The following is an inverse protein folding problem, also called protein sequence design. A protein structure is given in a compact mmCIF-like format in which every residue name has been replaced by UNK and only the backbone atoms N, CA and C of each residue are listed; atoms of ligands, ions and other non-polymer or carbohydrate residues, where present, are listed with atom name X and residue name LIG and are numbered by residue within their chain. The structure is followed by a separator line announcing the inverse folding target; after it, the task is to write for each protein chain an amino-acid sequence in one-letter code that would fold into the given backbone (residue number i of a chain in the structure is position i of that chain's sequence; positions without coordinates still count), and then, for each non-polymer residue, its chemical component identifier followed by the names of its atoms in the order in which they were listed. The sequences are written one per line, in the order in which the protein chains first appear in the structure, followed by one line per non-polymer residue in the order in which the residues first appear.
data_IF_332794680381
#
_entry.id   IF_332794680381
#
_cell.length_a   1.000
_cell.length_b   1.000
_cell.length_c   1.000
_cell.angle_alpha   90.00
_cell.angle_beta   90.00
_cell.angle_gamma   90.00
#
_symmetry.space_group_name_H-M   'P 1'
#
loop_
_entity.id
_entity.type
_entity.pdbx_description
1 polymer ?
#
# COMPACT_ATOMS: atom_id res chain seq x y z
N UNK A 1 -1.99 2.26 -25.52
CA UNK A 1 -1.42 2.43 -24.01
C UNK A 1 -2.97 2.88 -23.59
N UNK A 2 -3.80 2.60 -22.65
CA UNK A 2 -4.36 3.16 -21.69
C UNK A 2 -4.17 3.16 -20.57
N UNK A 3 -3.79 4.00 -19.53
CA UNK A 3 -3.73 4.59 -17.97
C UNK A 3 -5.22 4.63 -17.13
N UNK A 4 -5.18 3.41 -16.51
CA UNK A 4 -6.65 3.28 -15.61
C UNK A 4 -6.24 3.76 -14.21
N UNK A 5 -6.59 4.59 -13.54
CA UNK A 5 -5.95 5.04 -12.00
C UNK A 5 -7.34 4.64 -11.13
N UNK A 6 -7.78 3.54 -10.31
CA UNK A 6 -8.61 3.28 -9.47
C UNK A 6 -8.53 3.53 -7.65
N UNK A 7 -8.89 4.90 -7.64
CA UNK A 7 -8.72 5.78 -6.37
C UNK A 7 -9.70 4.39 -5.32
N UNK A 8 -9.35 3.82 -4.72
CA UNK A 8 -10.42 3.21 -3.41
C UNK A 8 -10.30 3.91 -2.04
N UNK A 9 -11.62 3.47 -1.51
CA UNK A 9 -11.39 3.87 0.29
C UNK A 9 -11.05 3.22 0.88
N UNK A 10 -10.79 1.61 -0.13
CA UNK A 10 -9.47 0.81 1.29
C UNK A 10 -10.49 0.30 2.27
N UNK A 11 -9.24 0.41 3.62
CA UNK A 11 -9.23 0.30 4.94
C UNK A 11 -8.80 1.81 5.32
N UNK A 12 -10.04 2.90 4.86
CA UNK A 12 -10.06 4.12 5.85
C UNK A 12 -10.57 3.74 6.67
N UNK A 13 -10.60 4.78 7.87
CA UNK A 13 -11.40 4.52 9.83
C UNK A 13 -12.82 4.85 9.08
N UNK A 14 -13.71 3.85 10.01
CA UNK A 14 -14.60 3.48 10.30
C UNK A 14 -15.11 2.43 9.44
N UNK A 15 -14.38 1.41 9.65
CA UNK A 15 -13.82 0.11 8.71
C UNK A 15 -15.14 -0.49 8.71
N UNK A 16 -15.86 -0.90 9.57
CA UNK A 16 -17.37 -1.47 9.16
C UNK A 16 -18.38 -1.10 7.99
N UNK A 17 -18.18 0.71 7.95
CA UNK A 17 -18.72 1.29 6.84
C UNK A 17 -17.89 0.66 5.06
N UNK A 18 -16.65 0.53 5.01
CA UNK A 18 -16.17 -0.24 4.13
C UNK A 18 -16.68 -1.25 3.36
N UNK A 19 -17.41 -1.95 4.60
CA UNK A 19 -17.96 -3.59 4.13
C UNK A 19 -19.55 -3.50 3.46
N UNK A 20 -20.01 -4.27 2.32
CA UNK A 20 -20.96 -3.93 2.04
C UNK A 20 -21.77 -5.48 2.84
N UNK A 21 -21.25 -6.04 3.89
CA UNK A 21 -21.91 -7.07 4.50
C UNK A 21 -21.82 -6.62 6.34
N UNK A 22 -22.24 -7.83 6.97
CA UNK A 22 -21.89 -7.61 8.49
C UNK A 22 -20.57 -9.04 8.60
N UNK A 23 -19.84 -8.46 9.23
CA UNK A 23 -18.69 -9.11 9.91
C UNK A 23 -18.77 -10.25 10.70
N UNK A 24 -18.37 -11.37 10.31
CA UNK A 24 -19.17 -12.42 11.16
C UNK A 24 -18.09 -12.65 12.25
N UNK A 25 -16.44 -12.67 11.72
CA UNK A 25 -15.50 -13.01 12.67
C UNK A 25 -15.36 -11.83 13.49
N UNK A 26 -15.30 -12.64 14.96
CA UNK A 26 -14.15 -12.12 15.91
C UNK A 26 -13.05 -11.74 16.06
N UNK A 27 -12.34 -10.54 16.20
CA UNK A 27 -10.67 -10.89 16.62
C UNK A 27 -10.48 -10.41 17.74
N UNK A 28 -10.48 -8.89 18.14
CA UNK A 28 -10.03 -8.86 19.16
C UNK A 28 -11.61 -7.29 20.54
N UNK A 29 -12.09 -6.56 19.18
CA UNK A 29 -13.35 -5.63 19.39
C UNK A 29 -13.74 -5.72 17.86
N UNK A 30 -14.92 -4.65 17.73
CA UNK A 30 -15.28 -5.12 16.05
C UNK A 30 -14.69 -3.95 15.36
N UNK A 31 -14.26 -2.68 15.67
CA UNK A 31 -13.48 -1.77 14.75
C UNK A 31 -12.45 -2.86 14.21
N UNK A 32 -11.69 -3.43 14.82
CA UNK A 32 -10.49 -4.02 14.55
C UNK A 32 -10.40 -5.62 13.86
N UNK A 33 -11.60 -6.15 13.49
CA UNK A 33 -12.20 -7.25 13.34
C UNK A 33 -12.68 -6.49 11.68
N UNK A 34 -13.37 -5.39 11.96
CA UNK A 34 -13.58 -4.90 10.72
C UNK A 34 -12.53 -4.23 10.16
N UNK A 35 -11.69 -3.93 10.42
CA UNK A 35 -10.10 -3.50 9.40
C UNK A 35 -9.74 -4.34 8.90
N UNK A 36 -9.08 -6.05 9.82
CA UNK A 36 -8.92 -7.10 9.24
C UNK A 36 -9.68 -7.45 8.15
N UNK A 37 -10.99 -7.29 8.33
CA UNK A 37 -12.08 -7.93 7.05
C UNK A 37 -11.92 -6.63 5.79
N UNK A 38 -11.70 -5.54 6.12
CA UNK A 38 -11.72 -4.44 5.34
C UNK A 38 -10.40 -4.74 3.85
N UNK A 39 -9.43 -5.12 4.86
CA UNK A 39 -8.05 -5.76 4.08
C UNK A 39 -8.65 -6.33 3.11
N UNK A 40 -9.12 -7.80 3.51
CA UNK A 40 -9.04 -9.01 3.25
C UNK A 40 -10.10 -8.62 1.98
N UNK A 41 -11.22 -7.41 1.79
CA UNK A 41 -12.42 -7.17 0.81
C UNK A 41 -11.78 -6.48 -0.16
N UNK A 42 -10.61 -5.74 0.25
CA UNK A 42 -9.80 -5.24 -0.91
C UNK A 42 -8.74 -6.13 -2.10
N UNK A 43 -8.06 -6.94 -0.91
CA UNK A 43 -7.78 -8.19 -1.36
C UNK A 43 -8.41 -8.63 -2.45
N UNK A 44 -9.45 -8.92 -2.06
CA UNK A 44 -11.01 -9.77 -2.85
C UNK A 44 -11.03 -8.94 -4.14
N UNK A 45 -10.83 -7.32 -4.32
CA UNK A 45 -11.59 -6.65 -5.22
C UNK A 45 -10.02 -6.69 -6.10
N UNK A 46 -8.84 -6.54 -5.86
CA UNK A 46 -7.53 -6.97 -6.45
C UNK A 46 -7.37 -7.93 -7.58
N UNK A 47 -7.89 -9.01 -6.51
CA UNK A 47 -7.82 -10.35 -6.98
C UNK A 47 -9.13 -10.44 -8.67
N UNK A 48 -10.43 -9.71 -8.46
CA UNK A 48 -11.56 -9.49 -9.48
C UNK A 48 -10.76 -8.53 -10.81
N UNK A 49 -10.34 -7.38 -10.52
CA UNK A 49 -9.27 -6.89 -11.29
C UNK A 49 -8.46 -7.83 -12.09
N UNK A 50 -7.83 -8.32 -11.23
CA UNK A 50 -6.90 -9.43 -12.02
C UNK A 50 -7.84 -10.72 -13.50
N UNK A 51 -8.96 -10.91 -12.91
CA UNK A 51 -9.56 -12.13 -13.45
C UNK A 51 -10.30 -11.21 -13.93
N UNK A 52 -10.68 -10.17 -14.35
CA UNK A 52 -11.49 -9.49 -15.13
C UNK A 52 -10.23 -9.10 -16.62
N UNK A 53 -9.20 -8.71 -16.38
CA UNK A 53 -8.30 -8.20 -16.92
C UNK A 53 -7.37 -9.38 -17.96
N UNK A 54 -7.19 -10.46 -16.77
CA UNK A 54 -6.81 -12.06 -17.44
C UNK A 54 -8.04 -12.52 -18.55
N UNK A 55 -9.60 -12.27 -18.03
CA UNK A 55 -10.50 -12.63 -19.37
C UNK A 55 -10.63 -11.31 -20.76
N UNK A 56 -10.22 -10.46 -20.33
CA UNK A 56 -9.87 -9.77 -21.27
C UNK A 56 -9.24 -10.14 -22.57
N UNK A 57 -8.18 -10.49 -22.62
CA UNK A 57 -6.93 -11.36 -22.98
C UNK A 57 -5.90 -10.63 -23.75
N UNK A 58 -5.74 -9.55 -23.19
CA UNK A 58 -4.80 -8.13 -23.67
C UNK A 58 -3.72 -8.15 -22.22
N UNK A 59 -2.40 -7.86 -22.87
CA UNK A 59 -1.47 -7.36 -21.81
C UNK A 59 -1.66 -6.53 -20.98
N UNK A 60 -1.44 -6.47 -20.04
CA UNK A 60 -1.64 -5.99 -19.04
C UNK A 60 -0.41 -5.85 -17.63
N UNK A 61 -0.54 -4.66 -16.94
CA UNK A 61 0.27 -4.91 -15.50
C UNK A 61 -0.50 -3.85 -14.66
N UNK A 62 -0.22 -4.15 -13.74
CA UNK A 62 -1.35 -3.87 -12.78
C UNK A 62 -0.33 -3.15 -11.06
N UNK A 63 -0.30 -1.83 -10.40
CA UNK A 63 0.34 -1.43 -9.33
C UNK A 63 -0.44 -1.06 -8.65
N UNK A 64 -0.24 -1.54 -7.12
CA UNK A 64 -1.28 -1.38 -6.13
C UNK A 64 -0.24 -1.08 -4.52
N UNK A 65 -0.63 0.01 -4.21
CA UNK A 65 0.04 0.49 -3.38
C UNK A 65 -1.48 1.49 -2.33
N UNK A 66 -0.88 1.38 -0.76
CA UNK A 66 -1.69 2.33 -0.27
C UNK A 66 -1.15 3.58 -0.02
N UNK A 67 -2.13 4.75 0.00
CA UNK A 67 -1.40 6.16 0.21
C UNK A 67 -0.78 6.12 2.15
N UNK A 68 -1.43 6.10 2.67
CA UNK A 68 -0.65 5.58 4.14
C UNK A 68 -0.81 4.39 5.11
N UNK A 69 -0.72 4.08 5.82
CA UNK A 69 -0.95 3.31 6.71
C UNK A 69 -1.82 3.60 7.94
N UNK A 70 -1.55 3.08 9.02
CA UNK A 70 -2.59 3.52 10.59
C UNK A 70 -1.84 3.02 11.49
N UNK A 71 -2.26 3.98 12.64
CA UNK A 71 -1.84 3.56 13.79
C UNK A 71 -2.81 3.16 15.12
N UNK A 72 -2.60 2.20 15.97
CA UNK A 72 -3.43 2.47 17.59
C UNK A 72 -3.49 3.81 18.07
N UNK A 73 -5.01 4.24 18.01
CA UNK A 73 -5.64 4.83 18.80
C UNK A 73 -6.63 4.56 20.05
N UNK A 74 -6.27 4.49 21.36
CA UNK A 74 -7.25 3.36 22.03
C UNK A 74 -7.33 1.98 21.35
N UNK A 75 -8.44 1.49 21.24
CA UNK A 75 -8.67 0.37 20.97
C UNK A 75 -9.18 0.36 19.46
N UNK A 76 -8.72 1.20 18.52
CA UNK A 76 -8.88 1.30 16.83
C UNK A 76 -7.61 1.39 16.25
N UNK A 77 -7.80 1.77 14.70
CA UNK A 77 -6.95 2.38 14.09
C UNK A 77 -7.25 3.84 13.58
N UNK A 78 -6.21 4.49 13.77
CA UNK A 78 -6.25 5.64 13.05
C UNK A 78 -5.08 6.49 12.26
N UNK A 79 -5.75 7.24 11.48
CA UNK A 79 -4.70 7.97 10.19
C UNK A 79 -3.37 8.77 12.06
N UNK A 80 -2.23 8.81 11.68
CA UNK A 80 -1.19 9.58 12.23
C UNK A 80 0.04 9.48 11.31
N UNK A 81 0.59 10.17 11.93
CA UNK A 81 2.55 10.74 11.33
C UNK A 81 3.31 10.05 12.68
N UNK A 82 2.62 9.41 13.51
CA UNK A 82 3.69 9.86 14.66
C UNK A 82 4.40 8.58 14.80
N UNK A 83 3.99 7.21 13.94
CA UNK A 83 4.63 5.76 14.03
C UNK A 83 5.37 5.29 12.51
N UNK A 84 6.28 4.68 12.97
CA UNK A 84 6.30 4.00 11.67
C UNK A 84 5.59 3.09 10.54
N UNK A 85 4.72 2.77 11.36
CA UNK A 85 3.56 1.86 10.80
C UNK A 85 2.47 3.15 9.89
N UNK A 86 2.38 3.90 10.56
CA UNK A 86 1.99 5.05 9.42
C UNK A 86 2.23 5.20 7.99
N UNK A 87 3.42 4.61 7.60
CA UNK A 87 4.24 4.98 6.23
C UNK A 87 4.45 3.27 6.42
N UNK A 88 4.92 2.44 6.46
CA UNK A 88 4.55 1.25 6.44
C UNK A 88 3.47 0.74 5.28
N UNK A 89 3.64 1.24 4.08
CA UNK A 89 2.44 0.74 3.54
C UNK A 89 2.69 -0.69 1.83
N UNK A 90 1.49 -1.42 2.10
CA UNK A 90 1.71 -2.35 1.09
C UNK A 90 2.18 -1.92 -0.40
N UNK A 91 3.42 -2.82 -1.22
CA UNK A 91 3.37 -1.79 -2.30
C UNK A 91 3.13 -3.68 -3.48
N UNK A 92 2.14 -3.85 -4.40
CA UNK A 92 2.46 -4.88 -4.97
C UNK A 92 2.51 -4.56 -6.76
N UNK A 93 3.16 -5.49 -7.03
CA UNK A 93 2.73 -5.14 -8.62
C UNK A 93 2.71 -6.90 -9.43
N UNK A 94 1.95 -7.02 -10.12
CA UNK A 94 1.56 -8.20 -10.87
C UNK A 94 1.57 -7.28 -12.42
N UNK A 95 1.29 -9.07 -13.44
CA UNK A 95 1.14 -8.73 -15.41
C UNK A 95 1.10 -9.35 -15.91
N UNK A 96 -0.18 -9.62 -16.66
CA UNK A 96 0.04 -10.83 -17.55
C UNK A 96 0.39 -11.78 -17.61
N UNK A 97 2.09 -11.29 -17.81
CA UNK A 97 3.18 -12.44 -17.94
C UNK A 97 4.10 -13.00 -16.54
N UNK A 98 3.61 -12.29 -15.67
CA UNK A 98 4.16 -13.01 -13.88
C UNK A 98 4.25 -14.20 -14.04
N UNK A 99 5.29 -14.55 -13.62
CA UNK A 99 5.09 -16.37 -13.64
C UNK A 99 5.69 -16.90 -12.49
N UNK A 100 6.71 -15.71 -11.59
CA UNK A 100 7.04 -15.60 -10.48
C UNK A 100 6.90 -15.02 -9.12
N UNK A 101 6.43 -15.09 -8.30
CA UNK A 101 6.54 -14.24 -7.11
C UNK A 101 8.28 -13.52 -6.37
N UNK A 102 8.39 -12.55 -6.73
CA UNK A 102 9.26 -12.01 -6.11
C UNK A 102 9.06 -10.92 -4.82
N UNK A 103 9.66 -11.16 -3.75
CA UNK A 103 9.89 -10.59 -2.44
C UNK A 103 11.06 -9.45 -2.64
N UNK A 104 10.91 -7.87 -2.41
CA UNK A 104 11.65 -7.04 -2.14
C UNK A 104 12.13 -6.60 -0.75
N UNK A 105 12.83 -6.55 0.11
CA UNK A 105 12.57 -6.53 1.58
C UNK A 105 12.94 -4.64 1.99
N UNK A 106 13.66 -4.39 1.03
CA UNK A 106 14.32 -3.45 0.82
C UNK A 106 13.65 -2.29 0.60
N UNK A 107 13.31 -0.97 1.60
CA UNK A 107 12.74 0.10 1.72
C UNK A 107 12.60 0.57 0.83
N UNK A 108 11.98 1.37 0.18
CA UNK A 108 11.46 2.19 -0.55
C UNK A 108 10.77 3.48 0.26
N UNK A 109 11.16 4.96 -0.70
CA UNK A 109 10.07 6.20 0.06
C UNK A 109 9.10 6.21 -1.14
N UNK A 110 7.98 6.87 -0.95
CA UNK A 110 7.41 7.57 -1.62
C UNK A 110 7.57 9.15 -2.61
N UNK A 111 8.70 9.21 -2.04
CA UNK A 111 8.97 10.20 -2.49
C UNK A 111 10.13 9.86 -4.12
N UNK A 112 10.41 8.82 -3.86
CA UNK A 112 11.08 8.21 -5.43
C UNK A 112 9.75 7.62 -6.33
N UNK A 113 8.29 7.33 -6.11
CA UNK A 113 7.05 6.72 -6.86
C UNK A 113 7.33 7.26 -8.21
N UNK A 114 7.91 8.53 -8.30
CA UNK A 114 7.60 9.04 -9.90
C UNK A 114 8.79 7.84 -10.33
N UNK A 115 10.24 8.12 -9.99
CA UNK A 115 11.34 7.37 -10.82
C UNK A 115 10.23 5.81 -11.01
N UNK A 116 10.05 5.00 -10.09
CA UNK A 116 9.37 4.00 -10.70
C UNK A 116 8.43 3.79 -11.76
N UNK A 117 7.36 4.95 -11.49
CA UNK A 117 6.27 5.23 -12.22
C UNK A 117 6.70 5.54 -13.51
N UNK A 118 7.77 5.74 -13.91
CA UNK A 118 8.32 6.22 -15.22
C UNK A 118 9.02 5.04 -15.74
N UNK A 119 9.55 4.35 -14.62
CA UNK A 119 10.65 2.77 -15.19
C UNK A 119 9.61 2.32 -15.92
N UNK A 120 8.23 1.66 -15.04
CA UNK A 120 7.14 0.84 -15.25
C UNK A 120 6.25 1.40 -16.26
N UNK A 121 6.40 2.53 -16.71
CA UNK A 121 5.60 2.90 -18.29
C UNK A 121 6.64 2.57 -19.35
N UNK A 122 7.85 2.58 -18.95
CA UNK A 122 8.99 2.48 -19.93
C UNK A 122 9.27 3.78 -20.60
N UNK A 123 9.18 5.10 -19.90
CA UNK A 123 9.39 6.47 -20.10
C UNK A 123 11.12 6.87 -19.94
N UNK A 124 11.76 7.27 -20.80
CA UNK A 124 13.00 7.45 -20.68
C UNK A 124 13.13 8.91 -20.59
N UNK A 125 13.39 9.61 -19.58
CA UNK A 125 13.61 10.88 -19.20
C UNK A 125 14.63 10.80 -18.52
N UNK A 126 15.52 11.78 -18.38
CA UNK A 126 16.96 12.28 -18.51
C UNK A 126 16.79 12.51 -16.46
N UNK A 127 15.95 13.41 -16.63
CA UNK A 127 15.59 13.77 -15.04
C UNK A 127 14.49 13.12 -14.00
N UNK A 128 14.08 12.08 -14.72
CA UNK A 128 13.59 10.56 -13.95
C UNK A 128 14.44 9.99 -14.11
N UNK A 129 15.52 9.35 -13.90
CA UNK A 129 16.44 8.10 -14.02
C UNK A 129 17.73 8.28 -12.78
N UNK A 130 17.04 8.79 -12.15
CA UNK A 130 18.22 9.07 -10.37
C UNK A 130 18.04 7.57 -9.74
N UNK A 131 16.99 6.80 -9.89
CA UNK A 131 16.38 5.99 -8.75
C UNK A 131 16.28 4.57 -9.27
N UNK A 132 16.52 3.24 -8.97
CA UNK A 132 16.26 2.33 -9.37
C UNK A 132 15.08 1.55 -8.43
N UNK A 133 13.56 2.11 -8.57
CA UNK A 133 12.88 1.70 -7.74
C UNK A 133 12.24 0.37 -7.53
N UNK A 134 12.28 -0.48 -8.01
CA UNK A 134 12.25 -1.83 -8.66
C UNK A 134 13.00 -2.50 -8.08
N UNK A 135 14.04 -2.44 -7.64
CA UNK A 135 15.40 -2.41 -7.31
C UNK A 135 16.09 -1.46 -6.33
N UNK A 136 15.76 -1.52 -5.28
CA UNK A 136 15.97 -0.29 -4.17
C UNK A 136 17.29 -1.32 -3.65
N UNK A 137 18.16 -0.32 -3.08
CA UNK A 137 19.10 -0.53 -2.62
C UNK A 137 19.25 -0.18 -1.19
N UNK A 138 19.90 -0.39 -0.12
CA UNK A 138 19.97 0.40 1.12
C UNK A 138 20.27 1.51 1.28
N UNK A 139 19.21 2.44 1.84
CA UNK A 139 19.08 3.72 1.84
C UNK A 139 18.29 3.90 3.42
N UNK A 140 18.12 5.53 3.51
CA UNK A 140 17.79 6.33 4.45
C UNK A 140 16.58 6.43 3.98
N UNK A 141 15.37 6.09 4.85
CA UNK A 141 13.91 6.14 3.96
C UNK A 141 13.75 7.88 4.82
N UNK A 142 13.32 8.31 4.07
CA UNK A 142 12.68 9.41 4.30
C UNK A 142 11.21 9.96 4.47
N UNK A 143 9.83 10.38 5.28
CA UNK A 143 9.13 10.92 5.34
C UNK A 143 8.35 12.24 5.79
N UNK A 144 7.14 12.45 5.57
CA UNK A 144 6.91 13.77 5.85
C UNK A 144 5.85 13.66 7.31
N UNK A 145 6.38 14.11 8.41
CA UNK A 145 5.70 13.92 9.53
C UNK A 145 4.48 14.79 9.74
N UNK A 146 4.00 15.86 8.61
CA UNK A 146 3.16 16.94 8.47
C UNK A 146 3.56 18.27 8.86
N UNK A 147 4.96 18.01 9.03
CA UNK A 147 5.63 19.33 9.58
C UNK A 147 6.74 19.73 8.54
N UNK A 148 7.45 18.68 8.82
CA UNK A 148 9.18 18.37 8.28
C UNK A 148 9.67 16.99 7.59
N UNK A 149 10.57 17.02 6.75
CA UNK A 149 10.74 16.02 5.98
C UNK A 149 11.89 15.31 6.84
N UNK A 150 11.77 13.97 7.74
CA UNK A 150 12.47 13.42 8.76
C UNK A 150 13.17 11.85 8.39
N UNK A 151 13.96 10.96 8.89
CA UNK A 151 14.06 10.06 8.77
C UNK A 151 13.17 9.08 9.51
N UNK A 152 12.84 7.78 8.93
CA UNK A 152 11.54 7.16 9.52
C UNK A 152 12.01 6.34 10.84
N UNK A 153 13.70 6.32 10.43
CA UNK A 153 13.69 5.88 11.38
C UNK A 153 13.40 6.57 13.21
N UNK A 154 13.78 7.46 13.03
CA UNK A 154 13.60 8.76 14.73
C UNK A 154 12.10 8.31 14.77
N UNK A 155 10.99 8.19 14.19
CA UNK A 155 9.93 7.85 14.39
C UNK A 155 9.23 6.69 15.35
N UNK A 156 8.44 6.82 16.71
CA UNK A 156 8.35 5.42 17.44
C UNK A 156 7.61 4.19 16.50
N UNK A 157 7.98 2.91 17.38
CA UNK A 157 7.09 2.01 16.44
C UNK A 157 5.72 2.17 17.88
N UNK A 158 4.52 1.56 16.54
CA UNK A 158 3.33 1.91 17.14
C UNK A 158 2.88 1.04 18.09
N UNK A 159 2.81 1.15 19.43
CA UNK A 159 2.56 0.47 20.46
C UNK A 159 1.03 -0.08 20.61
N UNK A 160 1.18 -1.32 19.63
CA UNK A 160 -0.04 -2.37 19.12
C UNK A 160 0.14 -2.97 20.62
N UNK A 161 -1.52 -3.04 20.89
CA UNK A 161 -1.82 -3.71 22.03
C UNK A 161 -1.75 -5.26 21.54
N UNK A 162 -0.86 -5.73 22.20
CA UNK A 162 -0.99 -7.19 21.93
C UNK A 162 -2.15 -7.64 23.17
N UNK A 163 -3.12 -8.55 23.41
CA UNK A 163 -3.50 -9.13 23.59
C UNK A 163 -3.07 -10.53 24.04
#
# INVERSE_FOLDING_TARGET
NKLIVLHLMGSHPIFCERLPYKVQNYFINQQMSCYLESIKYTDKFIESVNDLLVKNGESFSVIYFSDHGLAHKNDSLYVSNLYKQDYEVPFIMFSSDSIKRIEINEKQSAFNFMYGFTQWLGIKEKHLSGVDFFNPKEQKIKVFDWENIIDVNLLKDDPAKLH
#
